data_IF_043675086003
#
_entry.id   IF_043675086003
#
_cell.length_a   1.000
_cell.length_b   1.000
_cell.length_c   1.000
_cell.angle_alpha   90.00
_cell.angle_beta   90.00
_cell.angle_gamma   90.00
#
_symmetry.space_group_name_H-M   'P 1'
#
loop_
_entity.id
_entity.type
_entity.pdbx_description
1 polymer ?
#
# COMPACT_ATOMS: atom_id res chain seq x y z
N UNK A 1 9.52 -21.49 6.12
CA UNK A 1 8.90 -20.72 5.49
C UNK A 1 9.12 -19.40 5.07
N UNK A 2 9.78 -19.56 3.72
CA UNK A 2 9.99 -18.34 3.53
C UNK A 2 10.61 -17.56 1.89
N UNK A 3 9.81 -16.69 1.19
CA UNK A 3 10.20 -16.23 -0.14
C UNK A 3 11.71 -15.68 -0.16
N UNK A 4 12.54 -16.23 -0.92
CA UNK A 4 13.69 -15.47 -0.78
C UNK A 4 13.66 -14.79 -2.99
N UNK A 5 14.02 -13.43 -2.37
CA UNK A 5 14.44 -12.63 -3.52
C UNK A 5 15.60 -12.63 -4.24
N UNK A 6 16.43 -12.24 -4.38
CA UNK A 6 17.69 -11.95 -5.40
C UNK A 6 17.87 -11.32 -6.33
N UNK A 7 18.59 -10.12 -6.30
CA UNK A 7 18.83 -9.10 -8.06
C UNK A 7 19.74 -8.46 -7.72
N UNK A 8 20.26 -8.69 -9.34
CA UNK A 8 21.88 -8.02 -8.81
C UNK A 8 22.40 -9.26 -10.04
N UNK A 9 24.05 -8.40 -10.07
CA UNK A 9 24.98 -8.87 -10.74
C UNK A 9 25.58 -9.62 -9.69
N UNK A 10 25.46 -11.16 -9.12
CA UNK A 10 26.44 -11.77 -8.04
C UNK A 10 25.96 -13.28 -8.44
N UNK A 11 27.64 -13.92 -8.31
CA UNK A 11 27.29 -15.47 -8.44
C UNK A 11 26.20 -16.21 -7.50
N UNK A 12 24.86 -16.20 -8.45
CA UNK A 12 23.84 -17.30 -7.89
C UNK A 12 24.21 -18.63 -7.50
N UNK A 13 24.87 -19.13 -7.66
CA UNK A 13 25.27 -20.08 -6.75
C UNK A 13 26.25 -20.33 -5.35
N UNK A 14 26.83 -19.61 -5.59
CA UNK A 14 27.90 -18.92 -4.31
C UNK A 14 26.32 -18.60 -3.32
N UNK A 15 25.56 -17.60 -3.41
CA UNK A 15 24.62 -16.86 -3.03
C UNK A 15 23.87 -17.74 -2.28
N UNK A 16 23.23 -18.87 -3.02
CA UNK A 16 22.56 -20.62 -2.78
C UNK A 16 23.00 -21.06 -1.39
N UNK A 17 23.92 -21.33 -1.80
CA UNK A 17 24.95 -22.26 -0.94
C UNK A 17 25.27 -21.81 0.45
N UNK A 18 25.49 -20.33 0.30
CA UNK A 18 25.46 -19.52 1.46
C UNK A 18 24.38 -19.17 2.29
N UNK A 19 23.03 -19.53 1.86
CA UNK A 19 21.50 -19.45 2.09
C UNK A 19 21.12 -20.48 2.78
N UNK A 20 22.05 -22.07 1.95
CA UNK A 20 21.80 -23.29 2.06
C UNK A 20 22.46 -23.33 3.61
N UNK A 21 23.90 -23.09 3.65
CA UNK A 21 24.70 -23.10 4.83
C UNK A 21 24.49 -22.54 6.26
N UNK A 22 24.12 -21.88 6.05
CA UNK A 22 23.78 -20.69 6.73
C UNK A 22 22.37 -20.26 7.55
N UNK A 23 21.43 -20.80 6.81
CA UNK A 23 20.24 -20.50 7.00
C UNK A 23 19.71 -21.70 6.88
N UNK A 24 19.46 -22.07 6.03
CA UNK A 24 18.23 -23.38 5.33
C UNK A 24 18.64 -24.52 5.63
N UNK A 25 20.15 -25.58 5.40
CA UNK A 25 20.78 -26.46 6.14
C UNK A 25 19.84 -27.24 7.07
N UNK A 26 19.80 -25.91 8.52
CA UNK A 26 19.44 -26.55 10.08
C UNK A 26 17.53 -26.95 9.86
N UNK A 27 17.49 -26.87 8.61
CA UNK A 27 15.63 -26.79 9.06
C UNK A 27 15.20 -27.77 7.93
N UNK A 28 14.12 -29.10 8.70
CA UNK A 28 13.73 -29.58 7.62
C UNK A 28 12.62 -28.77 6.91
N UNK A 29 11.71 -29.33 5.36
CA UNK A 29 10.34 -28.74 5.11
C UNK A 29 9.74 -28.99 5.84
N UNK A 30 8.68 -28.30 6.65
CA UNK A 30 7.38 -28.39 7.19
C UNK A 30 5.69 -28.18 6.01
N UNK A 31 5.02 -28.71 6.33
CA UNK A 31 3.96 -28.45 5.69
C UNK A 31 3.04 -27.17 6.54
N UNK A 32 2.88 -26.16 5.98
CA UNK A 32 2.04 -25.11 6.56
C UNK A 32 1.13 -24.97 5.75
N UNK A 33 -0.04 -25.14 7.01
CA UNK A 33 -1.49 -23.70 5.74
C UNK A 33 -0.82 -22.46 6.48
N UNK A 34 -0.54 -21.63 5.81
CA UNK A 34 -1.03 -20.30 5.26
C UNK A 34 -1.87 -19.78 4.42
N UNK A 35 -2.92 -20.83 3.54
CA UNK A 35 -3.82 -20.19 3.52
C UNK A 35 -4.76 -19.15 3.83
N UNK A 36 -5.04 -17.81 2.50
CA UNK A 36 -5.89 -16.75 3.25
C UNK A 36 -7.29 -16.99 1.60
N UNK A 37 -8.26 -17.34 2.93
CA UNK A 37 -9.47 -17.41 2.10
C UNK A 37 -9.96 -16.01 1.81
N UNK A 38 -11.04 -16.24 0.38
CA UNK A 38 -11.78 -15.04 0.12
C UNK A 38 -12.53 -14.21 0.89
N UNK A 39 -12.58 -13.16 1.18
CA UNK A 39 -14.02 -12.76 2.18
C UNK A 39 -14.90 -12.75 0.90
N UNK A 40 -16.16 -12.98 1.40
CA UNK A 40 -17.44 -13.37 0.11
C UNK A 40 -17.68 -12.35 0.77
N UNK A 41 -18.60 -12.16 -0.59
CA UNK A 41 -19.08 -10.71 -1.09
C UNK A 41 -20.62 -10.54 0.00
N UNK A 42 -20.03 -9.43 0.40
CA UNK A 42 -21.50 -8.49 1.20
C UNK A 42 -22.93 -8.81 0.50
N UNK A 43 -24.23 -9.59 1.19
CA UNK A 43 -25.29 -9.15 0.35
C UNK A 43 -25.60 -7.73 0.11
N UNK A 44 -25.34 -6.66 0.76
CA UNK A 44 -25.67 -5.36 0.78
C UNK A 44 -24.69 -4.62 1.22
N UNK A 45 -24.17 -3.21 1.10
CA UNK A 45 -23.25 -2.83 1.76
C UNK A 45 -23.56 -2.48 3.39
N UNK A 46 -22.06 -2.78 4.55
CA UNK A 46 -22.18 -2.79 5.36
C UNK A 46 -21.78 -1.31 6.37
N UNK A 47 -22.36 -0.92 6.83
CA UNK A 47 -21.90 0.21 7.94
C UNK A 47 -21.45 -0.51 9.17
N UNK A 48 -20.37 0.33 9.55
CA UNK A 48 -19.55 0.18 11.05
C UNK A 48 -19.31 1.27 11.42
N UNK A 49 -19.38 1.80 12.88
CA UNK A 49 -19.20 2.51 13.35
C UNK A 49 -18.32 2.30 14.51
N UNK A 50 -17.10 2.78 14.57
CA UNK A 50 -15.99 2.69 15.62
C UNK A 50 -15.48 3.95 16.15
N UNK A 51 -15.02 4.22 17.44
CA UNK A 51 -15.24 5.39 17.85
C UNK A 51 -13.30 4.95 17.95
N UNK A 52 -12.79 6.71 18.12
CA UNK A 52 -11.22 6.62 18.29
C UNK A 52 -11.25 7.41 19.04
N UNK A 53 -9.80 7.91 19.68
CA UNK A 53 -9.11 8.22 20.83
C UNK A 53 -9.32 10.08 20.18
N UNK A 54 -9.43 11.22 21.03
CA UNK A 54 -8.80 12.53 20.99
C UNK A 54 -8.70 12.66 22.68
N UNK A 55 -7.94 13.90 22.45
CA UNK A 55 -7.44 14.88 24.00
C UNK A 55 -8.90 15.42 24.61
N UNK A 56 -8.77 15.11 26.11
CA UNK A 56 -10.09 15.20 27.25
C UNK A 56 -10.23 16.87 26.65
N UNK A 57 -9.66 17.91 25.90
CA UNK A 57 -10.02 19.19 26.39
C UNK A 57 -10.06 19.46 24.33
N UNK A 58 -10.23 18.47 23.82
CA UNK A 58 -10.63 18.77 22.53
C UNK A 58 -11.71 18.58 21.91
N UNK A 59 -12.49 19.40 20.78
CA UNK A 59 -13.53 19.41 20.42
C UNK A 59 -14.08 18.78 19.80
N UNK A 60 -14.90 17.69 20.00
CA UNK A 60 -15.65 16.67 18.74
C UNK A 60 -15.83 16.84 17.16
N UNK A 61 -15.96 18.42 17.35
CA UNK A 61 -16.84 18.90 16.07
C UNK A 61 -15.54 19.00 15.07
N UNK A 62 -16.16 18.72 13.60
CA UNK A 62 -15.46 18.48 12.63
C UNK A 62 -14.56 17.29 12.69
N UNK A 63 -14.57 16.31 13.10
CA UNK A 63 -13.43 15.30 13.87
C UNK A 63 -13.94 13.99 13.19
N UNK A 64 -15.40 13.71 12.76
CA UNK A 64 -15.87 12.34 12.30
C UNK A 64 -14.89 12.13 10.93
N UNK A 65 -14.91 11.12 10.93
CA UNK A 65 -13.89 10.33 9.59
C UNK A 65 -15.18 9.48 8.67
N UNK A 66 -15.27 9.54 7.66
CA UNK A 66 -16.74 8.93 7.11
C UNK A 66 -15.68 8.35 6.10
N UNK A 67 -16.12 6.91 5.65
CA UNK A 67 -15.10 6.29 4.35
C UNK A 67 -16.16 5.27 3.79
N UNK A 68 -16.24 5.38 1.93
CA UNK A 68 -16.67 4.22 1.33
C UNK A 68 -15.66 3.13 0.93
N UNK A 69 -15.82 2.14 1.41
CA UNK A 69 -14.37 1.42 0.86
C UNK A 69 -15.53 0.25 -0.25
N UNK A 70 -14.68 -0.03 -1.49
CA UNK A 70 -15.01 -1.06 -2.23
C UNK A 70 -14.06 -1.77 -2.32
N UNK A 71 -14.22 -3.29 -2.62
CA UNK A 71 -13.25 -4.82 -2.79
C UNK A 71 -13.64 -4.57 -4.16
N UNK A 72 -12.91 -4.68 -5.10
CA UNK A 72 -12.64 -4.14 -6.39
C UNK A 72 -11.74 -5.42 -7.45
N UNK A 73 -11.67 -6.44 -7.01
CA UNK A 73 -10.99 -8.00 -7.49
C UNK A 73 -10.16 -8.60 -6.69
N UNK A 74 -9.33 -9.21 -7.53
CA UNK A 74 -8.44 -10.01 -6.63
C UNK A 74 -6.91 -9.88 -6.73
N UNK A 75 -5.75 -9.79 -6.07
CA UNK A 75 -4.50 -9.66 -5.88
C UNK A 75 -4.01 -10.34 -7.37
N UNK A 76 -4.24 -11.50 -8.15
CA UNK A 76 -3.59 -12.00 -9.25
C UNK A 76 -4.77 -11.42 -10.88
N UNK A 77 -5.39 -10.75 -10.55
CA UNK A 77 -6.31 -9.76 -11.54
C UNK A 77 -5.42 -8.53 -12.00
N UNK A 78 -4.61 -8.68 -12.47
CA UNK A 78 -3.05 -7.41 -12.06
C UNK A 78 -3.67 -6.68 -13.73
N UNK A 79 -4.26 -6.63 -14.52
CA UNK A 79 -4.52 -6.17 -15.70
C UNK A 79 -6.00 -5.06 -15.25
N UNK A 80 -6.87 -5.73 -13.77
CA UNK A 80 -8.08 -5.10 -13.55
C UNK A 80 -7.02 -4.10 -12.12
N UNK A 81 -6.25 -4.76 -11.47
CA UNK A 81 -5.43 -3.82 -10.71
C UNK A 81 -4.53 -2.82 -11.08
N UNK A 82 -4.01 -2.79 -12.41
CA UNK A 82 -3.42 -1.47 -12.71
C UNK A 82 -4.01 -0.48 -13.20
N UNK A 83 -5.62 -1.26 -14.09
CA UNK A 83 -6.79 -0.07 -14.65
C UNK A 83 -7.98 0.94 -13.08
N UNK A 84 -7.19 0.11 -12.15
CA UNK A 84 -8.13 0.76 -11.26
C UNK A 84 -6.59 1.74 -10.02
N UNK A 85 -5.57 1.29 -10.36
CA UNK A 85 -4.40 2.31 -9.95
C UNK A 85 -4.36 3.58 -11.38
N UNK A 86 -4.62 3.28 -12.41
CA UNK A 86 -5.43 4.04 -13.31
C UNK A 86 -6.92 5.52 -12.84
N UNK A 87 -7.72 4.63 -12.80
CA UNK A 87 -8.79 5.19 -11.90
C UNK A 87 -8.32 6.09 -10.87
N UNK A 88 -8.09 5.45 -9.95
CA UNK A 88 -7.46 6.47 -8.90
C UNK A 88 -7.18 7.71 -8.85
N UNK A 89 -6.25 7.70 -10.34
CA UNK A 89 -5.21 9.11 -10.33
C UNK A 89 -6.14 9.70 -11.11
N UNK A 90 -6.94 9.51 -12.66
CA UNK A 90 -7.75 10.54 -12.72
C UNK A 90 -9.51 10.45 -11.94
N UNK A 91 -9.71 9.86 -10.74
CA UNK A 91 -10.70 10.16 -10.80
C UNK A 91 -10.53 10.74 -9.08
N UNK A 92 -9.04 10.73 -8.43
CA UNK A 92 -8.95 11.26 -7.17
C UNK A 92 -7.64 12.40 -7.08
N UNK A 93 -6.53 11.67 -7.33
CA UNK A 93 -4.97 11.94 -7.46
C UNK A 93 -4.91 13.06 -8.46
N UNK A 94 -5.20 13.11 -9.52
CA UNK A 94 -4.46 14.14 -10.51
C UNK A 94 -4.98 15.59 -9.77
N UNK A 95 -4.35 16.40 -10.78
CA UNK A 95 -4.90 17.88 -10.62
C UNK A 95 -6.70 18.26 -11.40
N UNK A 96 -7.25 18.15 -10.71
CA UNK A 96 -8.90 18.34 -10.84
C UNK A 96 -9.55 17.24 -11.42
N UNK A 97 -9.18 16.29 -10.31
CA UNK A 97 -9.76 15.24 -10.49
C UNK A 97 -11.38 15.13 -10.01
N UNK A 98 -12.11 14.83 -10.68
CA UNK A 98 -13.77 14.79 -10.92
C UNK A 98 -14.48 14.58 -9.52
N UNK A 99 -14.06 13.61 -9.03
CA UNK A 99 -14.38 12.73 -7.81
C UNK A 99 -14.15 13.75 -6.18
N UNK A 100 -13.00 14.41 -6.63
CA UNK A 100 -12.36 14.62 -5.40
C UNK A 100 -12.75 16.41 -5.20
N UNK A 101 -12.97 16.58 -6.70
CA UNK A 101 -13.49 18.62 -6.72
C UNK A 101 -14.82 18.25 -6.26
N UNK A 102 -15.65 17.40 -6.64
CA UNK A 102 -17.39 17.66 -6.32
C UNK A 102 -17.12 16.99 -4.95
N UNK A 103 -16.24 16.58 -3.86
CA UNK A 103 -16.25 16.58 -2.71
C UNK A 103 -15.43 17.53 -2.12
N UNK A 104 -14.53 18.60 -2.26
CA UNK A 104 -13.82 19.56 -1.61
C UNK A 104 -15.05 20.71 -1.79
N UNK A 105 -15.99 20.65 -3.27
CA UNK A 105 -16.43 21.96 -3.40
C UNK A 105 -17.84 22.20 -2.72
N UNK A 106 -18.70 20.75 -2.19
CA UNK A 106 -19.30 20.51 -1.48
C UNK A 106 -19.03 20.79 0.08
N UNK A 107 -17.63 21.23 0.69
CA UNK A 107 -17.15 21.78 1.75
C UNK A 107 -17.50 21.11 3.21
N UNK A 108 -17.73 19.72 2.90
CA UNK A 108 -18.90 18.63 3.67
C UNK A 108 -16.88 17.79 4.38
N UNK A 109 -15.86 18.49 4.90
CA UNK A 109 -15.03 17.66 5.29
C UNK A 109 -13.60 18.67 5.55
N UNK A 110 -12.12 18.90 6.12
CA UNK A 110 -11.47 19.18 5.72
C UNK A 110 -10.30 19.07 4.88
N UNK A 111 -10.54 17.78 4.59
CA UNK A 111 -9.58 16.69 4.02
C UNK A 111 -10.17 15.59 3.01
N UNK A 112 -10.21 15.81 1.78
CA UNK A 112 -10.93 14.85 1.06
C UNK A 112 -9.63 13.83 0.53
N UNK A 113 -9.73 12.31 0.73
CA UNK A 113 -8.58 11.64 0.62
C UNK A 113 -9.32 10.36 -0.33
N UNK A 114 -8.51 9.66 -0.48
CA UNK A 114 -8.81 8.18 -1.08
C UNK A 114 -7.55 7.75 -1.77
N UNK A 115 -7.36 5.91 -2.55
CA UNK A 115 -6.52 5.65 -3.14
C UNK A 115 -6.86 3.83 -3.45
N UNK A 116 -6.41 3.44 -4.02
CA UNK A 116 -6.28 1.83 -4.55
C UNK A 116 -5.26 1.52 -3.87
N UNK A 117 -5.56 0.44 -3.32
CA UNK A 117 -4.70 -0.72 -2.38
C UNK A 117 -4.45 -2.11 -3.01
N UNK A 118 -4.00 -2.69 -3.58
CA UNK A 118 -3.24 -3.62 -4.41
C UNK A 118 -2.73 -4.80 -3.29
N UNK A 119 -1.98 -4.50 -2.27
CA UNK A 119 -1.32 -5.21 -1.30
C UNK A 119 -1.68 -6.01 -0.75
N UNK A 120 -2.83 -6.42 -1.10
CA UNK A 120 -4.01 -7.49 0.09
C UNK A 120 -4.73 -8.63 -1.01
N UNK A 121 -5.24 -9.84 -0.97
CA UNK A 121 -5.92 -10.87 -1.09
C UNK A 121 -6.48 -10.25 -2.13
N UNK A 122 -7.17 -9.26 -1.99
CA UNK A 122 -8.72 -8.68 -2.53
C UNK A 122 -8.66 -7.08 -2.48
N UNK A 123 -7.78 -6.41 -3.23
CA UNK A 123 -8.18 -5.10 -3.42
C UNK A 123 -9.14 -4.37 -3.21
N UNK A 124 -8.63 -3.07 -2.51
CA UNK A 124 -10.12 -2.20 -2.18
C UNK A 124 -9.73 -0.64 -3.01
N UNK A 125 -10.67 -0.32 -3.35
CA UNK A 125 -10.51 1.39 -3.41
C UNK A 125 -11.30 2.07 -2.87
N UNK A 126 -10.90 3.31 -1.97
CA UNK A 126 -11.28 3.58 -0.90
C UNK A 126 -11.87 5.06 -1.08
N UNK A 127 -12.38 5.50 -0.75
CA UNK A 127 -12.78 7.24 -0.35
C UNK A 127 -13.43 7.69 1.01
N UNK A 128 -12.80 8.58 1.08
CA UNK A 128 -12.77 8.92 2.70
C UNK A 128 -12.71 10.67 3.01
N UNK A 129 -13.24 10.84 3.96
CA UNK A 129 -13.30 12.45 4.77
C UNK A 129 -12.78 12.27 5.53
N UNK A 130 -12.00 13.23 6.17
CA UNK A 130 -11.08 13.48 7.31
C UNK A 130 -11.82 14.93 8.13
N UNK A 131 -12.14 15.07 9.15
CA UNK A 131 -12.41 16.79 9.38
C UNK A 131 -13.95 16.96 9.26
N UNK A 132 -14.93 15.75 9.44
CA UNK A 132 -16.39 15.37 8.52
C UNK A 132 -17.02 15.46 10.21
N UNK A 133 -18.32 15.44 9.73
CA UNK A 133 -19.60 15.10 10.42
C UNK A 133 -20.58 13.96 10.37
N UNK A 134 -21.04 12.93 10.77
CA UNK A 134 -21.46 11.84 10.99
C UNK A 134 -22.76 11.88 9.59
N UNK A 135 -23.63 13.40 10.00
CA UNK A 135 -25.00 14.48 8.95
C UNK A 135 -24.57 14.32 7.91
N UNK A 136 -23.49 14.13 7.61
CA UNK A 136 -22.75 14.61 6.20
C UNK A 136 -22.81 13.29 5.57
N UNK A 137 -23.02 12.17 6.26
CA UNK A 137 -22.77 10.56 5.24
C UNK A 137 -23.25 10.44 3.89
N UNK A 138 -24.74 10.85 4.02
CA UNK A 138 -25.61 10.69 3.09
C UNK A 138 -25.37 11.55 1.99
N UNK A 139 -24.75 13.09 1.63
CA UNK A 139 -24.42 13.90 1.19
C UNK A 139 -23.19 13.66 0.42
N UNK A 140 -22.17 12.89 1.51
CA UNK A 140 -21.05 12.03 0.79
C UNK A 140 -21.24 10.94 0.29
N UNK A 141 -21.94 10.17 0.28
CA UNK A 141 -22.21 8.80 -1.03
C UNK A 141 -23.49 9.38 -2.52
N UNK A 142 -24.09 10.32 -2.44
CA UNK A 142 -25.00 11.36 -3.20
C UNK A 142 -23.59 11.52 -3.87
N UNK A 143 -22.87 12.39 -3.34
CA UNK A 143 -22.28 13.09 -4.15
C UNK A 143 -20.68 12.24 -5.49
N UNK A 144 -20.44 10.78 -4.43
CA UNK A 144 -19.72 9.91 -5.10
C UNK A 144 -20.40 9.51 -6.94
N UNK A 145 -22.28 8.89 -5.94
CA UNK A 145 -22.72 8.19 -6.72
C UNK A 145 -23.23 9.25 -8.40
N UNK A 146 -23.45 10.29 -7.80
CA UNK A 146 -23.67 11.23 -9.05
C UNK A 146 -22.40 11.60 -10.06
N UNK A 147 -21.48 11.79 -9.49
CA UNK A 147 -19.97 11.80 -10.08
C UNK A 147 -19.56 11.17 -10.41
N UNK A 148 -19.83 9.12 -10.13
CA UNK A 148 -19.49 8.27 -10.81
C UNK A 148 -20.52 7.62 -12.08
N UNK A 149 -21.77 8.01 -11.96
CA UNK A 149 -22.49 7.77 -12.82
C UNK A 149 -22.44 8.82 -13.84
N UNK A 150 -21.99 10.21 -13.92
CA UNK A 150 -22.03 11.28 -14.35
C UNK A 150 -20.49 10.87 -15.43
N UNK A 151 -19.50 10.06 -15.25
CA UNK A 151 -18.03 9.85 -15.59
C UNK A 151 -18.43 8.57 -16.40
N UNK A 152 -19.39 7.86 -16.31
CA UNK A 152 -19.78 6.81 -17.09
C UNK A 152 -20.56 7.13 -17.93
N UNK A 153 -21.96 7.85 -17.91
CA UNK A 153 -22.40 8.70 -18.76
C UNK A 153 -22.04 9.60 -19.97
N UNK A 154 -21.06 10.27 -19.37
CA UNK A 154 -20.25 11.12 -20.29
C UNK A 154 -19.16 10.71 -20.50
N UNK A 155 -18.07 9.58 -20.18
CA UNK A 155 -16.94 9.16 -20.16
C UNK A 155 -15.90 9.70 -19.92
N UNK A 156 -15.04 8.94 -19.51
CA UNK A 156 -13.99 9.64 -18.72
C UNK A 156 -12.91 10.03 -19.46
N UNK A 157 -12.05 11.05 -19.11
CA UNK A 157 -11.42 12.39 -20.38
C UNK A 157 -10.38 11.56 -20.66
N UNK A 158 -10.01 10.56 -21.73
CA UNK A 158 -9.95 9.64 -22.41
C UNK A 158 -8.06 10.61 -22.71
N UNK A 159 -7.74 11.53 -22.71
CA UNK A 159 -6.51 12.35 -22.72
C UNK A 159 -5.51 12.19 -21.73
N UNK A 160 -6.86 11.94 -20.11
CA UNK A 160 -6.21 12.24 -19.08
C UNK A 160 -6.00 10.94 -18.66
N UNK A 161 -6.52 9.62 -19.19
CA UNK A 161 -6.30 8.44 -18.86
C UNK A 161 -5.03 7.97 -19.83
N UNK A 162 -4.78 8.83 -21.13
CA UNK A 162 -3.58 8.59 -21.74
C UNK A 162 -2.89 8.89 -21.39
N UNK A 163 -2.36 10.12 -20.68
CA UNK A 163 -1.70 11.00 -19.88
C UNK A 163 -1.05 9.96 -18.68
N UNK A 164 -1.74 9.20 -17.81
CA UNK A 164 -1.53 8.58 -16.76
C UNK A 164 -0.88 7.59 -17.11
N UNK A 165 -1.16 6.80 -18.14
CA UNK A 165 -0.74 5.66 -18.87
C UNK A 165 0.60 6.09 -19.50
N UNK A 166 0.92 6.79 -20.25
CA UNK A 166 1.82 7.16 -20.43
C UNK A 166 3.02 7.45 -19.60
N UNK A 167 3.06 8.21 -18.43
CA UNK A 167 3.59 8.44 -16.98
C UNK A 167 4.00 6.78 -16.42
N UNK A 168 3.12 6.10 -16.23
CA UNK A 168 3.66 4.68 -15.87
C UNK A 168 4.15 4.04 -16.90
N UNK A 169 4.11 4.08 -17.86
CA UNK A 169 4.65 3.68 -19.00
C UNK A 169 6.11 3.95 -19.01
N UNK A 170 6.26 5.03 -18.89
CA UNK A 170 7.52 5.76 -18.90
C UNK A 170 8.63 5.32 -17.86
N UNK A 171 7.81 5.35 -16.46
CA UNK A 171 8.45 5.21 -15.06
C UNK A 171 8.90 3.67 -15.42
N UNK A 172 7.95 2.90 -15.87
CA UNK A 172 8.51 1.11 -15.97
C UNK A 172 9.67 0.94 -17.09
N UNK A 173 9.45 1.77 -17.84
CA UNK A 173 10.70 1.42 -18.90
C UNK A 173 12.63 2.42 -18.66
N UNK A 174 12.07 3.35 -17.85
CA UNK A 174 13.11 3.67 -17.31
C UNK A 174 13.96 3.35 -15.91
N UNK A 175 12.90 2.08 -15.44
CA UNK A 175 12.84 1.81 -14.18
C UNK A 175 13.49 2.87 -12.95
N UNK A 176 12.74 4.31 -13.15
CA UNK A 176 12.79 5.23 -12.06
C UNK A 176 12.29 5.07 -11.08
N UNK A 177 12.67 4.00 -10.04
CA UNK A 177 11.74 4.40 -8.70
C UNK A 177 12.55 5.37 -7.58
N UNK A 178 13.00 6.78 -8.12
CA UNK A 178 13.34 7.42 -7.36
C UNK A 178 14.73 6.94 -6.43
N UNK A 179 14.79 7.14 -5.29
CA UNK A 179 15.93 6.67 -4.55
C UNK A 179 15.86 5.62 -3.82
N UNK A 180 14.70 4.72 -3.88
CA UNK A 180 15.00 3.49 -4.53
C UNK A 180 15.68 2.13 -4.98
N UNK A 181 16.05 1.46 -4.67
CA UNK A 181 17.20 0.40 -5.30
C UNK A 181 15.82 -0.21 -5.98
N UNK A 182 15.98 -0.16 -7.10
CA UNK A 182 15.30 -1.25 -8.87
C UNK A 182 15.26 -2.54 -7.69
N UNK A 183 15.57 -3.51 -7.34
CA UNK A 183 15.96 -4.74 -7.22
C UNK A 183 15.16 -4.80 -6.33
N UNK A 184 14.71 -3.85 -5.37
CA UNK A 184 13.67 -3.95 -4.28
C UNK A 184 12.67 -3.78 -4.42
N UNK A 185 12.31 -2.69 -5.03
CA UNK A 185 10.97 -2.17 -6.12
C UNK A 185 10.49 -3.40 -6.56
N UNK A 186 11.11 -4.22 -7.23
CA UNK A 186 10.53 -5.34 -8.32
C UNK A 186 10.39 -6.54 -7.10
N UNK A 187 11.17 -6.16 -6.41
CA UNK A 187 10.96 -7.77 -5.23
C UNK A 187 9.80 -7.50 -4.47
N UNK A 188 9.24 -5.91 -3.99
CA UNK A 188 8.00 -5.71 -3.64
C UNK A 188 7.03 -5.75 -3.97
N UNK A 189 7.03 -5.82 -5.71
CA UNK A 189 5.72 -5.70 -6.74
C UNK A 189 5.31 -7.06 -6.95
N UNK A 190 6.61 -8.30 -6.78
CA UNK A 190 6.64 -9.69 -7.15
C UNK A 190 5.85 -9.70 -5.99
N UNK A 191 5.52 -9.81 -5.22
CA UNK A 191 5.18 -10.44 -3.38
C UNK A 191 4.09 -10.44 -3.52
N UNK A 192 3.01 -9.03 -4.09
CA UNK A 192 1.69 -8.82 -4.25
C UNK A 192 0.89 -10.05 -4.74
N UNK A 193 1.76 -10.66 -5.59
CA UNK A 193 1.22 -11.95 -6.77
C UNK A 193 1.78 -12.95 -6.06
N UNK A 194 3.01 -13.27 -5.88
CA UNK A 194 4.06 -14.52 -5.46
C UNK A 194 3.16 -15.16 -3.87
N UNK A 195 2.84 -14.29 -3.21
CA UNK A 195 2.33 -14.43 -1.89
C UNK A 195 0.79 -15.73 -1.86
N UNK A 196 0.47 -15.48 -3.02
CA UNK A 196 -0.98 -15.95 -3.66
C UNK A 196 -1.39 -16.81 -4.54
N UNK A 197 -0.25 -17.04 -5.52
CA UNK A 197 0.38 -17.83 -6.16
C UNK A 197 1.75 -18.17 -6.51
N UNK A 198 2.07 -19.24 -6.05
CA UNK A 198 3.83 -19.44 -6.43
C UNK A 198 4.01 -20.08 -7.38
N UNK A 199 3.50 -20.16 -8.37
CA UNK A 199 3.43 -21.18 -9.91
C UNK A 199 3.57 -19.84 -10.89
N UNK A 200 3.15 -18.28 -10.30
CA UNK A 200 3.28 -17.43 -10.77
C UNK A 200 4.21 -16.07 -10.30
N UNK A 201 5.45 -16.13 -9.45
CA UNK A 201 5.84 -15.14 -9.15
C UNK A 201 6.41 -13.91 -10.07
N UNK A 202 6.63 -14.01 -11.34
CA UNK A 202 6.94 -13.09 -12.42
C UNK A 202 5.36 -12.36 -13.00
N UNK A 203 4.40 -12.80 -12.85
CA UNK A 203 3.54 -11.74 -12.99
C UNK A 203 3.26 -10.74 -13.43
N UNK A 204 4.17 -9.62 -12.54
CA UNK A 204 3.93 -8.45 -12.23
C UNK A 204 5.26 -7.21 -12.94
N UNK A 205 6.18 -8.42 -13.73
CA UNK A 205 7.14 -7.83 -14.80
C UNK A 205 6.68 -7.22 -15.73
N UNK A 206 5.38 -8.00 -16.45
CA UNK A 206 4.46 -7.92 -17.42
C UNK A 206 3.67 -6.38 -17.63
N UNK A 207 3.99 -5.18 -17.07
CA UNK A 207 3.34 -4.10 -17.10
C UNK A 207 3.58 -3.74 -18.21
N UNK A 208 4.87 -3.19 -18.86
CA UNK A 208 4.39 -2.60 -20.12
C UNK A 208 2.95 -3.54 -21.38
N UNK A 209 3.08 -4.57 -21.03
CA UNK A 209 1.76 -5.17 -22.25
C UNK A 209 0.88 -4.84 -21.27
N UNK A 210 0.82 -5.26 -19.99
CA UNK A 210 -0.65 -4.51 -19.58
C UNK A 210 -1.07 -3.56 -19.70
N UNK A 211 0.14 -2.18 -19.74
CA UNK A 211 -0.41 -0.96 -20.03
C UNK A 211 -0.53 -0.50 -21.62
N UNK A 212 0.28 -1.27 -22.82
CA UNK A 212 0.03 -1.16 -24.05
C UNK A 212 -1.87 -1.82 -24.15
N UNK A 213 -1.95 -2.87 -22.83
CA UNK A 213 -3.53 -3.75 -23.56
C UNK A 213 -4.63 -2.41 -22.98
N UNK A 214 -4.25 -1.80 -22.02
CA UNK A 214 -5.20 -1.26 -21.37
C UNK A 214 -5.29 0.49 -22.30
N UNK A 215 -4.25 0.82 -22.87
CA UNK A 215 -3.77 1.59 -23.96
C UNK A 215 -5.12 1.92 -25.32
N UNK A 216 -4.79 0.75 -25.58
CA UNK A 216 -6.27 0.30 -26.61
C UNK A 216 -7.39 -0.11 -26.35
N UNK A 217 -8.20 0.07 -25.09
CA UNK A 217 -8.95 -0.20 -24.42
C UNK A 217 -9.77 1.27 -23.98
N UNK A 218 -8.86 2.25 -23.80
CA UNK A 218 -9.74 3.77 -23.57
C UNK A 218 -10.92 4.18 -24.37
N UNK A 219 -10.99 4.30 -25.26
CA UNK A 219 -12.27 4.12 -26.54
C UNK A 219 -12.90 3.18 -26.49
N UNK A 220 -12.54 2.31 -25.54
CA UNK A 220 -13.61 1.03 -25.80
C UNK A 220 -14.84 1.13 -24.74
N UNK A 221 -15.06 2.17 -23.77
CA UNK A 221 -15.48 1.84 -22.68
C UNK A 221 -15.45 1.14 -21.33
N UNK A 222 -13.97 0.64 -21.79
CA UNK A 222 -13.43 -0.33 -20.36
C UNK A 222 -13.35 0.14 -18.72
N UNK A 223 -12.72 1.63 -18.91
CA UNK A 223 -12.99 2.17 -17.71
C UNK A 223 -14.15 2.43 -16.86
N UNK A 224 -15.24 2.75 -17.97
CA UNK A 224 -16.49 2.97 -17.55
C UNK A 224 -17.63 1.55 -16.92
N UNK A 225 -17.10 0.74 -17.75
CA UNK A 225 -17.65 -0.81 -17.43
C UNK A 225 -16.93 -0.99 -16.26
N UNK A 226 -15.82 -0.88 -15.30
CA UNK A 226 -15.02 -1.30 -14.36
C UNK A 226 -15.41 0.06 -13.07
N UNK A 227 -15.71 1.33 -13.32
CA UNK A 227 -17.12 2.28 -12.80
C UNK A 227 -18.24 1.60 -12.43
N UNK A 228 -18.70 1.55 -13.41
CA UNK A 228 -20.54 0.57 -13.27
C UNK A 228 -20.20 -0.74 -12.34
N UNK A 229 -19.38 -1.52 -12.32
CA UNK A 229 -19.56 -3.28 -11.90
C UNK A 229 -19.37 -2.74 -10.53
N UNK A 230 -17.51 -2.25 -10.64
CA UNK A 230 -17.37 -2.00 -9.01
C UNK A 230 -17.63 -1.16 -8.31
N UNK A 231 -17.94 0.01 -8.54
CA UNK A 231 -17.75 1.10 -7.25
C UNK A 231 -19.27 1.61 -7.38
N UNK A 232 -20.27 0.93 -8.83
CA UNK A 232 -21.79 1.72 -8.70
C UNK A 232 -22.76 0.47 -7.97
N UNK A 233 -22.38 -0.70 -9.06
CA UNK A 233 -23.36 -1.59 -8.93
C UNK A 233 -22.75 -3.14 -8.02
N UNK A 234 -21.35 -2.74 -7.32
CA UNK A 234 -20.86 -3.68 -5.75
C UNK A 234 -21.44 -3.90 -4.58
N UNK A 235 -22.43 -4.63 -3.90
CA UNK A 235 -22.68 -5.03 -2.95
C UNK A 235 -21.26 -5.23 -1.96
N UNK A 236 -20.10 -5.76 -2.02
CA UNK A 236 -18.87 -6.19 -1.44
C UNK A 236 -18.34 -4.04 -1.21
N UNK A 237 -18.69 -4.05 -0.47
CA UNK A 237 -18.54 -1.90 -0.43
C UNK A 237 -19.05 -2.39 1.87
N UNK A 238 -18.22 -1.64 2.22
CA UNK A 238 -18.17 -1.24 3.39
C UNK A 238 -17.98 0.09 3.77
N UNK A 239 -18.86 1.30 4.91
CA UNK A 239 -19.16 2.67 4.98
C UNK A 239 -18.77 2.66 6.52
N UNK A 240 -17.56 2.90 6.37
CA UNK A 240 -17.09 3.10 8.16
C UNK A 240 -17.22 4.74 8.54
N UNK A 241 -17.90 4.93 9.29
CA UNK A 241 -17.97 6.28 10.21
C UNK A 241 -16.96 6.07 11.63
N UNK A 242 -16.36 6.77 11.99
CA UNK A 242 -14.70 6.99 12.80
C UNK A 242 -15.32 8.15 13.73
N UNK A 243 -16.06 7.83 14.98
CA UNK A 243 -16.69 8.98 15.39
C UNK A 243 -14.99 9.21 16.39
N UNK A 244 -15.24 10.86 17.12
CA UNK A 244 -14.32 10.99 17.93
C UNK A 244 -14.25 10.53 19.31
N UNK A 245 -13.94 10.35 20.25
CA UNK A 245 -14.41 10.10 21.35
C UNK A 245 -13.02 10.40 23.01
N UNK A 246 -13.48 11.48 23.03
CA UNK A 246 -12.59 12.04 24.80
C UNK A 246 -12.88 10.97 25.56
N UNK A 247 -11.36 10.86 26.00
CA UNK A 247 -11.10 9.94 27.38
C UNK A 247 -11.06 8.36 27.40
N UNK A 248 -10.99 7.78 25.62
CA UNK A 248 -11.29 6.59 25.33
C UNK A 248 -9.71 6.40 25.91
N UNK A 249 -8.13 6.95 25.54
CA UNK A 249 -6.86 6.49 25.67
C UNK A 249 -6.85 6.45 27.33
N UNK A 250 -7.29 7.17 28.09
CA UNK A 250 -7.66 7.23 29.32
C UNK A 250 -8.25 5.72 29.92
N UNK A 251 -8.99 5.20 29.55
CA UNK A 251 -10.18 3.94 29.80
C UNK A 251 -8.95 2.51 29.26
N UNK A 252 -8.54 2.79 28.17
CA UNK A 252 -7.84 1.64 27.63
C UNK A 252 -6.30 1.64 28.27
N UNK A 253 -5.29 3.11 28.54
CA UNK A 253 -4.73 2.92 29.28
C UNK A 253 -5.32 2.34 31.04
N UNK A 254 -6.04 2.52 31.51
CA UNK A 254 -7.00 1.75 33.11
C UNK A 254 -6.85 0.09 32.74
N UNK A 255 -7.58 0.19 31.95
CA UNK A 255 -7.47 -1.29 31.94
C UNK A 255 -6.33 -1.87 31.37
N UNK A 256 -5.53 -1.59 30.31
CA UNK A 256 -4.06 -2.09 30.05
C UNK A 256 -3.30 -2.32 31.59
N UNK A 257 -3.48 -0.94 32.66
CA UNK A 257 -3.21 -1.30 34.05
C UNK A 257 -3.58 -2.22 34.86
N UNK A 258 -4.66 -2.32 34.95
CA UNK A 258 -5.17 -3.43 35.73
C UNK A 258 -5.25 -4.76 35.16
N UNK A 259 -4.77 -5.12 33.79
CA UNK A 259 -4.03 -6.26 33.35
C UNK A 259 -2.67 -6.61 33.44
N UNK A 260 -2.32 -6.10 33.56
CA UNK A 260 -0.59 -5.74 34.16
C UNK A 260 -0.39 -6.07 35.39
N UNK A 261 -1.34 -5.52 36.57
CA UNK A 261 -1.71 -5.06 37.68
C UNK A 261 -1.99 -7.03 37.68
N UNK A 262 -2.88 -7.40 37.49
CA UNK A 262 -3.25 -9.18 37.74
C UNK A 262 -2.26 -10.13 37.26
N UNK A 263 -1.83 -10.02 35.39
CA UNK A 263 -0.27 -10.63 35.28
C UNK A 263 0.62 -10.50 36.63
N UNK A 264 1.37 -9.11 36.65
CA UNK A 264 2.18 -9.24 38.08
C UNK A 264 1.68 -10.04 38.97
N UNK A 265 0.49 -9.92 39.69
CA UNK A 265 0.14 -10.59 40.72
C UNK A 265 -0.14 -12.26 40.78
N UNK A 266 -0.06 -12.99 39.41
CA UNK A 266 0.07 -14.37 39.10
C UNK A 266 1.43 -14.57 39.43
N UNK A 267 2.47 -13.80 39.30
CA UNK A 267 3.98 -14.19 38.73
C UNK A 267 4.45 -14.07 40.40
N UNK A 268 5.17 -15.10 40.09
CA UNK A 268 6.06 -15.60 41.78
C UNK A 268 7.20 -14.28 42.03
N UNK A 269 7.96 -14.58 43.25
CA UNK A 269 8.63 -12.92 43.33
C UNK A 269 10.11 -13.47 42.35
N UNK A 270 10.12 -14.66 42.08
CA UNK A 270 11.90 -15.11 41.10
C UNK A 270 11.36 -14.71 39.82
N UNK A 271 9.70 -14.91 39.36
CA UNK A 271 9.74 -14.51 37.55
C UNK A 271 9.37 -12.69 37.64
N UNK A 272 9.18 -12.11 38.48
CA UNK A 272 9.12 -10.50 38.81
C UNK A 272 11.03 -10.17 38.42
N UNK A 273 11.68 -10.92 39.24
CA UNK A 273 12.91 -10.58 39.41
C UNK A 273 13.34 -11.02 37.71
N UNK A 274 13.46 -12.29 37.70
CA UNK A 274 14.29 -12.13 36.07
C UNK A 274 13.44 -10.70 34.99
N UNK A 275 12.09 -10.69 35.60
CA UNK A 275 11.87 -9.68 34.51
C UNK A 275 12.55 -7.97 34.24
N UNK A 276 12.88 -7.99 35.75
CA UNK A 276 13.80 -6.97 36.04
C UNK A 276 14.51 -7.02 35.68
N UNK A 277 15.42 -7.61 35.84
CA UNK A 277 17.15 -8.16 35.40
C UNK A 277 17.13 -7.98 33.78
N UNK A 278 16.70 -8.91 33.14
CA UNK A 278 15.64 -9.30 31.70
C UNK A 278 15.91 -8.01 30.81
N UNK A 279 14.96 -7.11 31.38
CA UNK A 279 14.55 -5.45 31.29
C UNK A 279 15.85 -4.26 31.25
N UNK A 280 16.87 -4.36 32.77
CA UNK A 280 18.26 -3.91 32.47
C UNK A 280 18.90 -4.20 31.71
N UNK A 281 18.73 -5.66 31.55
CA UNK A 281 19.89 -5.96 30.91
C UNK A 281 19.36 -5.26 28.79
N UNK A 282 18.66 -5.54 28.74
CA UNK A 282 18.16 -5.23 27.46
C UNK A 282 18.10 -3.86 27.34
N UNK A 283 17.94 -2.84 28.55
CA UNK A 283 17.61 -1.11 28.43
C UNK A 283 19.66 -0.64 28.31
N UNK A 284 20.68 -1.73 28.83
CA UNK A 284 21.84 -1.49 28.93
C UNK A 284 22.27 -1.95 27.63
N UNK A 285 21.91 -2.98 26.88
CA UNK A 285 22.05 -3.22 25.28
C UNK A 285 22.09 -2.05 24.61
N UNK A 286 20.74 -1.43 24.46
CA UNK A 286 20.34 -0.54 23.95
C UNK A 286 21.19 0.81 23.60
N UNK A 287 21.46 1.20 25.12
CA UNK A 287 22.37 1.84 25.37
C UNK A 287 23.73 2.02 24.96
N UNK A 288 24.28 0.68 25.04
CA UNK A 288 25.49 0.77 24.86
C UNK A 288 26.13 0.86 23.19
N UNK A 289 26.90 1.74 23.23
CA UNK A 289 27.43 2.27 21.75
C UNK A 289 28.25 0.76 21.22
N UNK A 290 27.89 0.33 20.17
CA UNK A 290 28.40 -0.65 19.49
C UNK A 290 30.27 -0.14 19.11
N UNK A 291 31.07 -1.25 19.87
CA UNK A 291 32.27 -1.56 19.77
C UNK A 291 33.00 -0.62 18.11
N UNK A 292 34.42 -0.18 18.28
CA UNK A 292 35.13 0.42 17.12
C UNK A 292 35.47 -1.34 16.56
N UNK A 293 35.48 -2.54 16.68
CA UNK A 293 35.59 -3.63 16.01
C UNK A 293 34.33 -3.88 15.34
N UNK A 294 33.20 -3.97 16.21
CA UNK A 294 32.00 -4.04 15.53
C UNK A 294 31.67 -3.24 14.14
N UNK A 295 31.61 -2.02 14.50
CA UNK A 295 31.89 -0.65 13.51
C UNK A 295 32.29 -1.05 12.40
N UNK A 296 33.78 -1.83 12.38
CA UNK A 296 34.76 -1.96 10.72
C UNK A 296 33.98 -3.55 10.69
N UNK A 297 32.83 -4.13 11.29
CA UNK A 297 32.75 -5.15 10.18
C UNK A 297 31.68 -5.21 9.35
N UNK A 298 31.10 -2.98 9.07
CA UNK A 298 30.31 -2.46 8.47
C UNK A 298 30.96 -2.66 7.09
N UNK A 299 30.60 -2.93 5.98
CA UNK A 299 31.79 -2.67 4.51
C UNK A 299 31.24 -1.01 4.22
N UNK A 300 32.64 -0.98 4.14
CA UNK A 300 32.25 0.70 4.06
C UNK A 300 33.18 0.42 2.61
N UNK A 301 32.93 1.84 1.76
CA UNK A 301 33.07 2.25 0.58
C UNK A 301 34.81 2.75 0.77
N UNK A 302 35.65 2.62 -0.09
CA UNK A 302 36.92 3.09 -0.17
C UNK A 302 36.98 3.38 -1.59
N UNK A 303 38.05 3.92 -1.40
CA UNK A 303 38.24 4.66 -3.38
C UNK A 303 38.81 3.88 -4.15
N UNK A 304 39.04 2.58 -3.75
CA UNK A 304 39.14 1.23 -4.77
C UNK A 304 37.81 0.91 -5.20
N UNK A 305 36.44 0.77 -4.65
CA UNK A 305 35.41 0.77 -5.04
C UNK A 305 34.85 1.67 -5.80
N UNK A 306 35.17 3.09 -6.21
CA UNK A 306 34.98 4.22 -7.14
C UNK A 306 35.08 3.59 -8.44
N UNK A 307 34.53 3.48 -9.82
CA UNK A 307 34.66 3.78 -10.66
C UNK A 307 35.79 4.53 -11.15
N UNK A 308 37.00 4.32 -12.08
CA UNK A 308 37.68 5.43 -12.30
C UNK A 308 37.22 6.21 -13.39
N UNK A 309 36.19 5.29 -14.37
CA UNK A 309 36.01 5.58 -15.87
C UNK A 309 34.14 6.21 -15.64
N UNK A 310 33.75 7.45 -16.14
CA UNK A 310 32.58 8.21 -16.19
C UNK A 310 31.96 6.92 -17.03
N UNK A 311 31.10 6.55 -16.67
CA UNK A 311 29.74 6.29 -17.56
C UNK A 311 29.28 6.84 -19.06
N UNK A 312 29.91 6.79 -19.98
CA UNK A 312 29.41 7.15 -20.93
C UNK A 312 27.95 6.67 -22.00
N UNK A 313 26.76 7.44 -21.67
CA UNK A 313 25.94 7.54 -22.99
C UNK A 313 26.19 7.17 -24.54
N UNK A 314 25.95 6.24 -25.00
CA UNK A 314 26.14 6.17 -26.69
C UNK A 314 24.98 6.99 -26.69
N UNK A 315 25.45 7.98 -27.67
CA UNK A 315 24.25 9.51 -28.18
C UNK A 315 24.49 9.07 -29.08
N UNK A 316 23.77 9.38 -29.63
CA UNK A 316 23.80 9.66 -31.39
C UNK A 316 22.96 10.69 -31.97
N UNK A 317 23.89 11.73 -32.17
CA UNK A 317 23.22 12.93 -32.82
C UNK A 317 22.58 13.05 -34.59
N UNK A 318 21.43 13.19 -34.94
CA UNK A 318 20.93 13.32 -36.00
C UNK A 318 20.28 14.62 -36.20
N UNK A 319 20.85 15.36 -37.47
CA UNK A 319 19.70 16.59 -37.55
C UNK A 319 19.20 15.95 -38.92
N UNK A 320 17.37 16.67 -38.59
CA UNK A 320 16.88 16.54 -39.67
C UNK A 320 16.16 17.75 -39.38
N UNK A 321 15.98 18.25 -41.10
CA UNK A 321 15.47 19.48 -41.11
C UNK A 321 15.67 20.79 -40.52
N UNK A 322 17.01 20.69 -40.09
CA UNK A 322 17.86 21.77 -39.33
C UNK A 322 17.85 21.57 -37.71
N UNK A 323 16.57 20.73 -37.19
CA UNK A 323 16.36 20.76 -35.97
C UNK A 323 17.45 19.56 -35.51
N UNK A 324 18.41 19.43 -34.15
CA UNK A 324 19.31 18.56 -33.60
C UNK A 324 18.63 17.73 -33.29
#
# INVERSE_FOLDING_TARGET
NSYVYLYGDMDMEQKLMELDENYLGDYDKIEMDSHIDYQQNFSKPVIVHKDYPIASEESIESKTYLSCNYVVGRALDLKQNVAFGILDQVLLNSSGAPLRQALVDADIATEVCGGFDDGTLQPTFSIYLKGSEEKYLDIFQEIIRTTLLQQVHDGIDSLALQGIINVLEFRFREADFGNYPKGLIYGLQLLDGWLYDKDQPFGHLHMLQILSELKEKITKGYFEELITKYLLDNSHTSIVILHPKQGLNTIEENLLKEKLATYKASLSSKEVEVIVEDTKHLKEYQSTPSTQEELATIPMLSRNDLRREVLCFQNMRTTKDGVE
#
